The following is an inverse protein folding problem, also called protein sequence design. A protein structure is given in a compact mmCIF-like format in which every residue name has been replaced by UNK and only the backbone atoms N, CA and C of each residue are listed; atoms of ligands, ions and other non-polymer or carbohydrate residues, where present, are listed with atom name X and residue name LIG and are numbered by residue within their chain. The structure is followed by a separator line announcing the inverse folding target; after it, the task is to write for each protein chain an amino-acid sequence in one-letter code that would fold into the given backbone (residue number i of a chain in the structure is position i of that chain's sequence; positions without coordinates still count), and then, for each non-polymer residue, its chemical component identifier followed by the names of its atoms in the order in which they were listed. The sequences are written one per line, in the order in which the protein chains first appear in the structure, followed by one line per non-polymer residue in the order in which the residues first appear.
data_IF_564663240566
#
_entry.id   IF_564663240566
#
_cell.length_a   1.000
_cell.length_b   1.000
_cell.length_c   1.000
_cell.angle_alpha   90.00
_cell.angle_beta   90.00
_cell.angle_gamma   90.00
#
_symmetry.space_group_name_H-M   'P 1'
#
loop_
_entity.id
_entity.type
_entity.pdbx_description
1 polymer ?
#
# COMPACT_ATOMS: atom_id res chain seq x y z
N UNK A 1 -15.82 12.82 0.61
CA UNK A 1 -14.57 13.20 0.24
C UNK A 1 -14.72 12.04 -0.91
N UNK A 2 -13.86 12.44 -1.38
CA UNK A 2 -13.49 11.76 -2.71
C UNK A 2 -12.46 10.67 -2.44
N UNK A 3 -12.49 9.85 -2.96
CA UNK A 3 -11.52 8.73 -2.86
C UNK A 3 -10.63 9.70 -3.75
N UNK A 4 -9.08 9.18 -3.17
CA UNK A 4 -7.82 9.80 -3.96
C UNK A 4 -7.97 8.84 -5.57
N UNK A 5 -8.07 9.79 -5.85
CA UNK A 5 -7.85 9.05 -7.94
C UNK A 5 -6.98 9.04 -8.27
N UNK A 6 -6.30 8.17 -7.70
CA UNK A 6 -4.27 7.93 -8.70
C UNK A 6 -4.35 7.56 -10.17
N UNK A 7 -5.42 6.55 -10.44
CA UNK A 7 -4.77 5.37 -11.44
C UNK A 7 -4.90 6.41 -12.78
N UNK A 8 -6.16 7.58 -12.87
CA UNK A 8 -5.82 8.42 -14.09
C UNK A 8 -4.67 9.28 -14.12
N UNK A 9 -3.80 9.94 -13.09
CA UNK A 9 -2.63 10.21 -13.72
C UNK A 9 -1.27 9.48 -12.89
N UNK A 10 -1.32 8.08 -12.76
CA UNK A 10 -0.37 7.42 -12.05
C UNK A 10 -0.01 6.46 -13.59
N UNK A 11 1.08 6.56 -14.22
CA UNK A 11 1.47 5.56 -15.34
C UNK A 11 1.22 3.64 -14.76
N UNK A 12 1.19 3.39 -15.88
CA UNK A 12 0.52 2.02 -15.58
C UNK A 12 1.65 0.66 -14.89
N UNK A 13 2.37 1.53 -15.47
CA UNK A 13 3.93 0.44 -14.70
C UNK A 13 4.43 1.02 -13.21
N UNK A 14 3.35 1.79 -12.81
CA UNK A 14 3.89 2.13 -11.41
C UNK A 14 3.34 1.23 -10.43
N UNK A 15 4.06 0.34 -9.57
CA UNK A 15 2.95 0.24 -8.32
C UNK A 15 2.74 0.92 -7.13
N UNK A 16 2.14 0.45 -6.56
CA UNK A 16 1.47 1.36 -4.83
C UNK A 16 2.03 0.33 -4.28
N UNK A 17 2.74 1.02 -2.93
CA UNK A 17 2.87 0.57 -1.75
C UNK A 17 2.75 1.59 -0.79
N UNK A 18 1.71 0.86 0.07
CA UNK A 18 0.43 1.39 0.88
C UNK A 18 1.45 1.36 2.28
N UNK A 19 2.04 2.27 2.87
CA UNK A 19 2.71 2.58 4.01
C UNK A 19 2.23 2.71 5.68
N UNK A 20 1.94 1.75 6.07
CA UNK A 20 1.43 1.81 7.87
C UNK A 20 3.04 2.14 8.57
N UNK A 21 2.08 3.12 9.98
CA UNK A 21 3.46 3.18 10.93
C UNK A 21 4.08 1.56 11.44
N UNK A 22 2.81 0.90 11.78
CA UNK A 22 3.01 0.07 12.04
C UNK A 22 2.42 0.20 14.08
N UNK A 23 2.25 -1.28 14.55
CA UNK A 23 1.34 -0.66 15.81
C UNK A 23 2.09 -2.19 16.38
N UNK A 24 2.09 -2.56 17.86
CA UNK A 24 1.87 -3.64 18.54
C UNK A 24 0.48 -4.27 18.72
N UNK A 25 -0.15 -3.50 18.62
CA UNK A 25 -1.92 -3.52 18.33
C UNK A 25 -2.14 -4.31 17.02
N UNK A 26 -2.54 -5.74 17.52
CA UNK A 26 -3.52 -6.20 16.40
C UNK A 26 -4.32 -6.26 15.43
N UNK A 27 -5.40 -5.68 16.10
CA UNK A 27 -6.71 -4.91 15.70
C UNK A 27 -6.31 -3.98 14.64
N UNK A 28 -5.33 -2.72 15.10
CA UNK A 28 -4.98 -1.58 14.33
C UNK A 28 -4.18 -2.62 13.05
N UNK A 29 -3.40 -3.27 13.16
CA UNK A 29 -2.24 -3.77 12.06
C UNK A 29 -3.55 -4.75 10.99
N UNK A 30 -4.53 -5.57 11.90
CA UNK A 30 -5.34 -5.64 10.98
C UNK A 30 -6.62 -4.97 10.36
N UNK A 31 -6.81 -3.77 10.75
CA UNK A 31 -7.45 -2.77 9.96
C UNK A 31 -7.02 -2.14 8.86
N UNK A 32 -5.34 -2.01 9.27
CA UNK A 32 -4.61 -1.60 8.33
C UNK A 32 -4.48 -2.55 7.08
N UNK A 33 -4.55 -3.81 6.90
CA UNK A 33 -4.39 -4.82 6.34
C UNK A 33 -5.44 -4.92 5.62
N UNK A 34 -6.49 -4.82 6.23
CA UNK A 34 -7.72 -4.73 5.39
C UNK A 34 -8.45 -4.03 4.40
N UNK A 35 -7.87 -2.45 5.03
CA UNK A 35 -7.58 -1.18 4.10
C UNK A 35 -7.23 -1.51 3.06
N UNK A 36 -5.83 -1.88 3.12
CA UNK A 36 -4.83 -2.35 2.00
C UNK A 36 -5.54 -3.14 0.88
N UNK A 37 -5.86 -4.22 1.60
CA UNK A 37 -6.75 -5.40 0.70
C UNK A 37 -7.89 -4.63 -0.04
N UNK A 38 -8.70 -3.85 0.34
CA UNK A 38 -9.44 -2.77 -0.39
C UNK A 38 -9.19 -2.29 -1.48
N UNK A 39 -7.93 -1.94 -0.91
CA UNK A 39 -7.80 -0.34 -2.23
C UNK A 39 -6.66 -1.28 -3.66
N UNK A 40 -6.45 -2.60 -3.08
CA UNK A 40 -5.95 -3.11 -4.25
C UNK A 40 -7.37 -3.59 -4.53
N UNK A 41 -8.16 -4.39 -4.47
CA UNK A 41 -9.18 -4.82 -5.23
C UNK A 41 -9.61 -3.71 -6.33
N UNK A 42 -9.55 -2.53 -6.00
CA UNK A 42 -10.04 -1.36 -6.33
C UNK A 42 -9.12 -0.83 -7.70
N UNK A 43 -7.68 -1.35 -7.67
CA UNK A 43 -6.46 -1.09 -8.62
C UNK A 43 -6.42 -2.73 -9.02
N UNK A 44 -7.43 -3.06 -9.90
CA UNK A 44 -6.89 -4.51 -10.18
C UNK A 44 -6.20 -4.89 -11.52
N UNK A 45 -5.69 -3.98 -11.92
CA UNK A 45 -4.54 -3.94 -13.30
C UNK A 45 -3.23 -3.35 -12.79
N UNK A 46 -3.14 -2.92 -11.21
CA UNK A 46 -2.12 -2.50 -10.85
C UNK A 46 -1.20 -3.26 -10.07
N UNK A 47 -0.12 -3.63 -9.01
CA UNK A 47 0.82 -3.91 -8.40
C UNK A 47 0.38 -3.06 -6.98
N UNK A 48 -0.57 -3.64 -6.23
CA UNK A 48 -0.16 -2.96 -4.80
C UNK A 48 0.10 -3.78 -3.58
N UNK A 49 1.07 -3.39 -3.22
CA UNK A 49 1.51 -3.77 -1.74
C UNK A 49 1.27 -3.11 -0.51
N UNK A 50 1.85 -4.00 0.53
CA UNK A 50 1.91 -2.75 1.88
C UNK A 50 2.86 -3.05 2.43
N UNK A 51 3.46 -2.00 3.57
CA UNK A 51 4.12 -2.81 4.47
C UNK A 51 4.44 -1.65 5.32
N UNK A 52 4.46 -1.84 6.64
CA UNK A 52 4.92 -1.25 7.98
C UNK A 52 6.00 -0.51 8.26
N UNK A 53 6.40 0.49 9.03
CA UNK A 53 7.46 0.93 9.33
C UNK A 53 8.38 0.18 10.33
N UNK A 54 7.30 0.01 11.05
CA UNK A 54 8.33 -1.02 13.03
C UNK A 54 6.79 -1.85 12.79
N UNK A 55 7.35 -2.93 13.76
CA UNK A 55 6.51 -3.41 14.83
C UNK A 55 5.74 -4.46 14.33
N UNK A 56 5.55 -4.52 12.90
CA UNK A 56 5.07 -5.69 12.16
C UNK A 56 5.12 -5.63 10.73
N UNK A 57 5.17 -6.67 10.50
CA UNK A 57 5.31 -7.30 9.25
C UNK A 57 3.67 -7.61 7.74
N UNK A 58 4.26 -7.60 7.09
CA UNK A 58 5.38 -7.22 5.96
C UNK A 58 6.02 -5.97 6.51
N UNK A 59 7.41 -5.81 6.35
CA UNK A 59 7.74 -4.41 6.16
C UNK A 59 7.69 -3.50 5.64
N UNK A 60 7.89 -2.12 5.07
CA UNK A 60 8.25 -1.69 3.48
C UNK A 60 8.85 -2.01 2.79
N UNK A 61 10.28 -2.67 3.21
CA UNK A 61 11.54 -2.84 2.95
C UNK A 61 11.07 -4.38 2.05
N UNK A 62 10.48 -4.98 3.01
CA UNK A 62 9.70 -5.93 1.88
C UNK A 62 8.73 -6.00 0.90
N UNK A 63 7.80 -4.84 0.71
CA UNK A 63 6.90 -4.74 -0.59
C UNK A 63 7.86 -4.38 -1.52
N UNK A 64 8.82 -3.30 -1.07
CA UNK A 64 9.22 -3.09 -1.54
C UNK A 64 10.64 -3.84 -2.87
N UNK A 65 10.70 -5.04 -1.99
CA UNK A 65 11.38 -6.33 -2.50
C UNK A 65 10.44 -6.89 -3.35
N UNK A 66 9.61 -7.05 -2.81
CA UNK A 66 8.28 -8.00 -3.95
C UNK A 66 8.22 -7.10 -5.03
N UNK A 67 8.18 -5.63 -5.29
CA UNK A 67 7.53 -4.83 -6.34
C UNK A 67 9.37 -5.30 -7.31
N UNK A 68 10.04 -5.44 -6.58
CA UNK A 68 11.00 -5.28 -7.32
C UNK A 68 11.41 -7.06 -7.80
N UNK A 69 11.10 -7.56 -7.41
CA UNK A 69 11.03 -8.90 -8.28
C UNK A 69 10.12 -9.16 -8.98
N UNK A 70 8.91 -8.29 -8.87
CA UNK A 70 8.13 -8.56 -9.75
C UNK A 70 8.39 -7.84 -11.43
N UNK A 71 9.63 -7.14 -11.26
CA UNK A 71 9.98 -6.54 -12.71
C UNK A 71 9.35 -4.84 -12.32
N UNK A 72 9.29 -4.91 -11.25
CA UNK A 72 8.59 -2.89 -11.35
C UNK A 72 9.85 -2.28 -10.90
N UNK A 73 10.34 -0.83 -11.65
CA UNK A 73 11.11 -0.12 -11.31
C UNK A 73 10.24 1.07 -10.76
N UNK A 74 9.41 1.44 -10.65
CA UNK A 74 8.75 2.98 -10.50
C UNK A 74 7.54 2.39 -9.33
N UNK A 75 7.53 2.90 -8.18
CA UNK A 75 6.90 2.10 -6.65
C UNK A 75 6.55 3.75 -6.32
N UNK A 76 5.81 3.98 -6.01
CA UNK A 76 4.96 4.98 -5.44
C UNK A 76 3.83 4.60 -4.01
N UNK A 77 4.87 5.33 -2.80
CA UNK A 77 4.78 5.20 -1.21
C UNK A 77 3.29 6.11 -0.68
N UNK A 78 2.71 5.31 -0.47
CA UNK A 78 1.60 6.21 -0.17
C UNK A 78 1.09 6.27 1.59
N UNK A 79 1.05 7.34 2.27
CA UNK A 79 0.86 6.72 3.88
C UNK A 79 -0.48 6.44 3.80
N UNK A 80 -0.60 5.07 4.65
CA UNK A 80 -2.31 4.85 5.06
C UNK A 80 -2.97 5.49 5.78
N UNK A 81 -2.49 6.84 6.55
CA UNK A 81 -2.90 7.75 6.71
C UNK A 81 -4.58 8.32 5.58
N UNK A 82 -4.10 8.54 4.36
CA UNK A 82 -4.50 9.16 3.69
C UNK A 82 -5.78 8.29 2.66
N UNK A 83 -5.53 6.68 3.04
CA UNK A 83 -6.04 6.12 2.87
C UNK A 83 -7.95 6.35 4.15
N UNK A 84 -7.07 6.06 5.39
CA UNK A 84 -8.32 6.11 5.74
C UNK A 84 -9.29 7.62 6.16
N UNK A 85 -8.89 8.44 5.74
CA UNK A 85 -9.28 9.67 5.74
C UNK A 85 -10.22 9.97 4.99
N UNK A 86 -10.37 8.82 3.53
CA UNK A 86 -11.41 8.76 2.21
C UNK A 86 -12.84 8.48 2.82
#
# INVERSE_FOLDING_TARGET
MNEIALSPALPDDYAICIAGHGSRDKEGIQEFLTLASKFKEREPDRIVECGFLEFAKPTIDDAIVKCVQDGIKNIVVIPGVLMAAG
#
